data_IF_440002390044
#
_entry.id   IF_440002390044
#
_cell.length_a   1.000
_cell.length_b   1.000
_cell.length_c   1.000
_cell.angle_alpha   90.00
_cell.angle_beta   90.00
_cell.angle_gamma   90.00
#
_symmetry.space_group_name_H-M   'P 1'
#
loop_
_entity.id
_entity.type
_entity.pdbx_description
1 polymer ?
#
# COMPACT_ATOMS: atom_id res chain seq x y z
N UNK A 1 -37.79 -40.13 -10.85
CA UNK A 1 -37.34 -39.10 -10.22
C UNK A 1 -35.96 -39.35 -9.98
N UNK A 2 -34.98 -40.67 -9.12
CA UNK A 2 -34.06 -41.08 -8.58
C UNK A 2 -33.21 -40.81 -9.91
N UNK A 3 -33.46 -41.46 -11.16
CA UNK A 3 -32.42 -41.37 -12.63
C UNK A 3 -32.66 -39.46 -13.03
N UNK A 4 -33.17 -38.75 -12.82
CA UNK A 4 -33.16 -37.75 -13.16
C UNK A 4 -32.41 -36.73 -11.88
N UNK A 5 -32.33 -37.23 -11.04
CA UNK A 5 -31.59 -37.05 -10.11
C UNK A 5 -29.97 -37.05 -10.51
N UNK A 6 -29.48 -38.55 -10.37
CA UNK A 6 -28.53 -38.79 -11.17
C UNK A 6 -27.92 -38.21 -12.41
N UNK A 7 -28.83 -38.08 -13.31
CA UNK A 7 -28.71 -37.58 -14.15
C UNK A 7 -27.90 -35.77 -14.43
N UNK A 8 -28.67 -35.16 -13.86
CA UNK A 8 -28.77 -34.04 -13.09
C UNK A 8 -27.15 -33.52 -12.61
N UNK A 9 -26.87 -34.57 -11.62
CA UNK A 9 -25.90 -34.73 -10.83
C UNK A 9 -24.25 -34.63 -11.91
N UNK A 10 -24.51 -35.64 -12.44
CA UNK A 10 -23.53 -35.66 -13.91
C UNK A 10 -23.16 -35.16 -14.53
N UNK A 11 -24.26 -34.25 -15.01
CA UNK A 11 -24.08 -33.06 -15.69
C UNK A 11 -23.94 -31.77 -14.65
N UNK A 12 -24.04 -31.81 -14.06
CA UNK A 12 -23.51 -31.02 -12.52
C UNK A 12 -21.65 -30.59 -12.71
N UNK A 13 -21.63 -32.33 -12.62
CA UNK A 13 -20.18 -32.42 -12.48
C UNK A 13 -19.23 -31.63 -13.90
N UNK A 14 -19.72 -32.36 -14.56
CA UNK A 14 -18.90 -32.29 -15.57
C UNK A 14 -18.59 -30.32 -15.64
N UNK A 15 -20.28 -29.57 -15.61
CA UNK A 15 -19.81 -28.76 -16.38
C UNK A 15 -18.99 -27.70 -15.25
N UNK A 16 -19.31 -28.19 -13.91
CA UNK A 16 -17.99 -27.92 -12.76
C UNK A 16 -16.68 -27.83 -13.20
N UNK A 17 -16.38 -29.34 -13.23
CA UNK A 17 -15.06 -29.60 -13.97
C UNK A 17 -14.31 -28.83 -15.03
N UNK A 18 -15.04 -28.73 -16.20
CA UNK A 18 -14.85 -27.75 -17.23
C UNK A 18 -14.48 -26.55 -17.06
N UNK A 19 -15.60 -25.45 -16.17
CA UNK A 19 -15.68 -24.57 -15.76
C UNK A 19 -14.30 -24.23 -14.87
N UNK A 20 -14.29 -25.27 -14.09
CA UNK A 20 -13.13 -25.02 -12.53
C UNK A 20 -11.81 -25.30 -13.75
N UNK A 21 -11.38 -26.28 -14.43
CA UNK A 21 -10.31 -26.10 -15.36
C UNK A 21 -10.42 -24.70 -16.14
N UNK A 22 -11.06 -24.61 -16.93
CA UNK A 22 -10.84 -23.48 -17.57
C UNK A 22 -10.60 -21.95 -16.94
N UNK A 23 -11.11 -21.64 -15.67
CA UNK A 23 -10.96 -21.03 -14.68
C UNK A 23 -9.37 -21.00 -14.47
N UNK A 24 -9.13 -22.21 -13.40
CA UNK A 24 -7.54 -22.57 -13.06
C UNK A 24 -6.04 -22.23 -14.07
N UNK A 25 -6.78 -22.78 -15.41
CA UNK A 25 -5.52 -23.45 -15.72
C UNK A 25 -5.78 -21.99 -17.13
N UNK A 26 -6.79 -21.78 -17.77
CA UNK A 26 -6.74 -21.13 -18.87
C UNK A 26 -6.26 -19.40 -18.32
N UNK A 27 -7.48 -19.31 -17.30
CA UNK A 27 -7.40 -17.88 -16.43
C UNK A 27 -6.24 -17.77 -15.91
N UNK A 28 -5.78 -18.58 -15.22
CA UNK A 28 -4.51 -18.70 -14.36
C UNK A 28 -4.60 -17.93 -13.04
N UNK A 29 -6.30 -18.44 -12.67
CA UNK A 29 -6.34 -17.61 -11.44
C UNK A 29 -5.48 -17.49 -10.21
N UNK A 30 -5.24 -18.93 -9.99
CA UNK A 30 -3.58 -19.02 -8.44
C UNK A 30 -2.72 -18.21 -8.82
N UNK A 31 -2.47 -17.86 -10.50
CA UNK A 31 -1.30 -16.80 -10.66
C UNK A 31 -1.91 -15.22 -9.92
N UNK A 32 -3.14 -14.89 -10.82
CA UNK A 32 -3.79 -13.66 -10.16
C UNK A 32 -3.60 -13.93 -8.57
N UNK A 33 -4.04 -14.56 -7.76
CA UNK A 33 -4.16 -14.69 -6.31
C UNK A 33 -3.03 -14.88 -5.91
N UNK A 34 -1.15 -14.98 -6.49
CA UNK A 34 -0.12 -14.50 -5.80
C UNK A 34 0.24 -13.06 -6.35
N UNK A 35 -0.56 -12.36 -7.10
CA UNK A 35 -0.44 -10.85 -7.31
C UNK A 35 -1.15 -10.05 -6.40
N UNK A 36 -2.53 -10.56 -6.46
CA UNK A 36 -3.04 -9.97 -5.16
C UNK A 36 -2.82 -10.28 -3.64
N UNK A 37 -2.00 -11.22 -3.28
CA UNK A 37 -1.35 -11.36 -2.10
C UNK A 37 0.28 -10.35 -1.95
N UNK A 38 0.90 -10.65 -3.02
CA UNK A 38 2.33 -9.62 -3.42
C UNK A 38 1.64 -8.42 -2.94
N UNK A 39 0.86 -7.47 -3.66
CA UNK A 39 0.85 -6.14 -3.88
C UNK A 39 -0.06 -6.05 -2.76
N UNK A 40 -1.53 -6.53 -2.99
CA UNK A 40 -2.42 -6.10 -1.76
C UNK A 40 -2.00 -6.52 -0.13
N UNK A 41 -1.31 -7.49 0.13
CA UNK A 41 -0.88 -7.87 1.63
C UNK A 41 0.91 -7.57 2.00
N UNK A 42 1.24 -6.96 1.07
CA UNK A 42 2.96 -6.43 1.44
C UNK A 42 3.80 -7.73 1.44
N UNK A 43 3.49 -8.84 0.56
CA UNK A 43 4.35 -9.93 0.66
C UNK A 43 6.38 -10.00 0.33
N UNK A 44 5.91 -9.00 -0.51
CA UNK A 44 7.31 -8.69 -1.03
C UNK A 44 7.22 -7.35 -0.64
N UNK A 45 7.60 -6.44 0.14
CA UNK A 45 8.31 -4.98 0.79
C UNK A 45 8.50 -4.55 -0.36
N UNK A 46 10.00 -5.27 -1.26
CA UNK A 46 10.57 -4.20 -1.89
C UNK A 46 9.93 -2.99 -2.64
N UNK A 47 8.85 -3.22 -2.95
CA UNK A 47 8.30 -2.44 -3.93
C UNK A 47 7.30 -1.23 -3.55
N UNK A 48 7.07 -1.75 -2.35
CA UNK A 48 6.45 -0.68 -1.46
C UNK A 48 7.29 0.57 -0.93
N UNK A 49 8.76 -0.13 -0.64
CA UNK A 49 9.64 1.24 -0.41
C UNK A 49 9.65 1.67 -1.52
N UNK A 50 10.50 1.36 -2.37
CA UNK A 50 10.88 2.11 -4.06
C UNK A 50 9.59 3.06 -3.96
N UNK A 51 8.29 2.26 -3.75
CA UNK A 51 7.30 3.33 -4.00
C UNK A 51 6.77 4.37 -3.40
N UNK A 52 7.44 4.35 -2.29
CA UNK A 52 7.67 5.14 -0.96
C UNK A 52 8.17 6.41 -0.95
N UNK A 53 9.52 5.77 -1.53
CA UNK A 53 10.50 6.97 -1.75
C UNK A 53 10.21 7.60 -2.78
N UNK A 54 9.60 6.99 -4.10
CA UNK A 54 9.42 8.33 -5.11
C UNK A 54 8.24 8.89 -4.89
N UNK A 55 7.13 8.68 -4.15
CA UNK A 55 5.72 9.20 -4.19
C UNK A 55 5.97 9.88 -2.60
N UNK A 56 7.14 10.16 -2.05
CA UNK A 56 6.68 10.89 -0.78
C UNK A 56 6.09 12.57 -0.83
N UNK A 57 6.52 13.65 -1.98
CA UNK A 57 6.30 14.77 -2.02
C UNK A 57 4.47 14.59 -2.67
N UNK A 58 4.45 13.47 -3.55
CA UNK A 58 3.00 13.46 -3.60
C UNK A 58 1.66 12.93 -2.33
N UNK A 59 2.23 11.88 -1.46
CA UNK A 59 1.44 11.37 -0.70
C UNK A 59 1.48 12.57 0.42
N UNK A 60 2.28 13.13 0.71
CA UNK A 60 2.14 14.47 1.83
C UNK A 60 1.43 15.60 1.50
N UNK A 61 0.76 15.50 0.12
CA UNK A 61 -0.20 16.58 -0.35
C UNK A 61 -1.35 16.34 0.30
N UNK A 62 -2.60 17.11 0.42
CA UNK A 62 -4.09 16.89 0.19
C UNK A 62 -4.48 15.94 -0.72
N UNK A 63 -5.44 15.06 -0.42
CA UNK A 63 -5.83 14.09 -1.08
C UNK A 63 -6.50 14.53 -1.80
N UNK A 64 -7.28 16.07 -2.59
CA UNK A 64 -7.55 16.76 -3.54
C UNK A 64 -6.38 17.16 -4.48
N UNK A 65 -5.64 17.29 -3.75
CA UNK A 65 -4.24 18.45 -5.16
C UNK A 65 -3.85 17.07 -5.54
N UNK A 66 -3.92 15.85 -5.26
CA UNK A 66 -3.31 14.88 -6.41
C UNK A 66 -3.46 14.57 -7.32
N UNK A 67 -2.57 14.35 -8.13
CA UNK A 67 -3.27 13.68 -9.60
C UNK A 67 -2.62 11.95 -9.39
N UNK A 68 -4.19 11.51 -9.72
CA UNK A 68 -4.19 10.29 -9.49
C UNK A 68 -3.10 9.41 -10.95
N UNK A 69 -2.96 10.29 -11.73
CA UNK A 69 -1.86 9.55 -13.16
C UNK A 69 -0.71 9.49 -12.48
N UNK A 70 -0.33 10.98 -11.73
CA UNK A 70 1.17 10.90 -10.96
C UNK A 70 0.93 9.77 -10.47
N UNK A 71 0.61 9.83 -9.13
CA UNK A 71 1.04 8.92 -8.60
C UNK A 71 1.27 7.19 -9.24
N UNK A 72 0.06 6.70 -10.36
CA UNK A 72 -0.21 5.57 -10.93
C UNK A 72 1.39 5.64 -12.02
N UNK A 73 1.87 6.66 -12.83
CA UNK A 73 3.09 6.50 -13.21
C UNK A 73 4.27 6.17 -12.07
N UNK A 74 3.90 6.94 -10.63
CA UNK A 74 5.08 6.35 -10.02
C UNK A 74 4.93 4.89 -9.54
N UNK A 75 3.71 4.35 -9.45
CA UNK A 75 3.55 3.13 -9.13
C UNK A 75 3.64 2.22 -9.92
N UNK A 76 3.93 2.54 -11.42
CA UNK A 76 4.27 1.61 -12.46
C UNK A 76 5.67 1.43 -12.50
N UNK A 77 6.36 2.72 -12.43
CA UNK A 77 8.07 2.54 -12.36
C UNK A 77 8.10 1.89 -10.99
N UNK A 78 7.61 1.54 -10.17
CA UNK A 78 8.52 0.91 -8.92
C UNK A 78 8.21 -0.36 -9.06
N UNK A 79 7.03 -0.81 -9.81
CA UNK A 79 6.58 -2.25 -10.28
C UNK A 79 7.39 -2.59 -11.30
N UNK A 80 7.77 -1.71 -12.05
CA UNK A 80 8.01 -2.25 -13.32
C UNK A 80 9.86 -2.74 -12.97
N UNK A 81 10.78 -2.01 -11.63
CA UNK A 81 11.70 -2.34 -11.11
C UNK A 81 11.85 -3.40 -10.02
N UNK A 82 10.82 -3.55 -9.48
CA UNK A 82 10.99 -4.74 -8.34
C UNK A 82 10.48 -5.74 -8.57
N UNK A 83 9.40 -6.00 -9.56
CA UNK A 83 8.56 -7.03 -10.01
C UNK A 83 8.72 -7.72 -11.13
N UNK A 84 9.27 -8.81 -11.26
CA UNK A 84 8.49 -9.53 -13.03
C UNK A 84 7.07 -10.13 -12.59
N UNK A 85 6.31 -9.59 -12.33
CA UNK A 85 4.85 -10.18 -12.35
C UNK A 85 4.13 -10.46 -13.58
N UNK A 86 3.71 -11.05 -14.18
CA UNK A 86 3.11 -10.83 -15.07
C UNK A 86 1.77 -10.11 -15.23
N UNK A 87 1.03 -10.40 -14.01
CA UNK A 87 -0.28 -9.44 -13.70
C UNK A 87 -0.25 -8.47 -12.67
N UNK A 88 0.98 -7.49 -13.15
CA UNK A 88 1.05 -6.47 -12.18
C UNK A 88 0.58 -5.40 -12.63
N UNK A 89 0.28 -5.49 -14.29
CA UNK A 89 -0.31 -4.43 -15.31
C UNK A 89 -1.59 -4.07 -14.59
N UNK A 90 -2.36 -4.77 -14.06
CA UNK A 90 -3.88 -4.64 -13.64
C UNK A 90 -3.98 -4.34 -12.63
N UNK A 91 -2.54 -4.09 -11.52
CA UNK A 91 -2.94 -3.45 -10.21
C UNK A 91 -2.60 -1.79 -10.90
N UNK A 92 -4.00 -1.08 -9.98
CA UNK A 92 -4.20 0.07 -10.14
C UNK A 92 -4.49 1.15 -9.18
N UNK A 93 -4.09 2.74 -9.14
CA UNK A 93 -4.65 3.34 -7.60
C UNK A 93 -5.69 3.62 -7.44
N UNK A 94 -6.48 3.81 -6.60
CA UNK A 94 -7.61 3.79 -6.18
C UNK A 94 -7.59 5.36 -4.57
N UNK A 95 -7.53 6.29 -5.22
CA UNK A 95 -7.72 7.65 -4.30
C UNK A 95 -9.28 7.04 -3.49
N UNK A 96 -9.78 7.27 -1.87
CA UNK A 96 -10.70 7.48 -1.55
C UNK A 96 -11.00 8.98 -0.56
N UNK A 97 -12.08 9.26 -0.68
CA UNK A 97 -12.44 10.98 0.21
C UNK A 97 -13.03 10.18 1.46
N UNK A 98 -12.41 9.32 1.95
CA UNK A 98 -12.46 9.32 3.17
C UNK A 98 -11.53 7.69 3.61
N UNK A 99 -11.59 8.58 5.12
CA UNK A 99 -10.05 7.46 6.01
C UNK A 99 -10.97 5.81 5.88
N UNK A 100 -9.74 4.89 6.53
CA UNK A 100 -9.57 4.22 6.86
C UNK A 100 -11.17 3.62 8.17
N UNK A 101 -11.06 4.23 8.53
CA UNK A 101 -11.80 4.17 9.87
C UNK A 101 -13.76 4.53 9.19
N UNK A 102 -13.68 5.41 8.54
CA UNK A 102 -14.98 5.83 7.83
C UNK A 102 -15.05 4.77 7.18
N UNK A 103 -14.32 3.77 6.41
CA UNK A 103 -14.28 2.90 5.50
C UNK A 103 -14.60 2.06 6.30
N UNK A 104 -14.37 1.52 7.71
CA UNK A 104 -14.48 0.64 8.11
C UNK A 104 -16.50 0.62 8.91
N UNK A 105 -16.55 1.63 9.36
CA UNK A 105 -17.84 2.19 9.59
C UNK A 105 -19.19 2.05 8.90
N UNK A 106 -18.54 2.16 7.09
CA UNK A 106 -19.39 2.11 6.34
C UNK A 106 -19.96 0.42 5.79
N UNK A 107 -18.92 0.00 6.12
CA UNK A 107 -18.58 -1.34 5.74
C UNK A 107 -19.86 -2.63 6.63
N UNK A 108 -19.46 -2.02 7.99
CA UNK A 108 -20.32 -2.63 8.71
C UNK A 108 -21.85 -1.94 9.27
N UNK A 109 -22.45 -1.24 8.22
CA UNK A 109 -23.52 -0.54 8.28
C UNK A 109 -23.93 0.10 9.60
N UNK A 110 -22.94 0.51 10.22
CA UNK A 110 -23.02 1.43 11.59
C UNK A 110 -23.52 3.09 11.21
N UNK A 111 -25.17 2.88 10.59
CA UNK A 111 -25.78 4.13 10.53
C UNK A 111 -25.82 4.86 11.74
N UNK A 112 -24.42 5.74 11.97
CA UNK A 112 -24.18 6.94 13.09
C UNK A 112 -24.76 7.85 12.09
N UNK A 113 -25.93 8.26 12.67
CA UNK A 113 -27.06 9.23 12.35
C UNK A 113 -26.15 10.34 11.92
N UNK A 114 -26.12 10.80 10.71
CA UNK A 114 -26.35 12.13 10.45
C UNK A 114 -25.81 13.25 10.87
N UNK A 115 -24.53 13.68 11.15
CA UNK A 115 -23.95 14.62 11.59
C UNK A 115 -22.61 14.45 11.02
N UNK A 116 -21.98 14.22 9.78
CA UNK A 116 -20.06 14.14 10.06
C UNK A 116 -20.22 14.37 8.30
N UNK A 117 -21.45 14.60 7.30
CA UNK A 117 -21.70 14.85 6.12
C UNK A 117 -20.58 16.20 4.92
N UNK A 118 -20.42 17.04 6.31
CA UNK A 118 -20.81 18.56 5.73
C UNK A 118 -19.17 19.34 6.70
N UNK A 119 -18.58 18.70 7.47
CA UNK A 119 -17.90 19.75 8.66
C UNK A 119 -16.09 18.79 8.64
N UNK A 120 -16.19 17.64 8.02
CA UNK A 120 -15.30 16.97 8.00
C UNK A 120 -14.73 16.55 6.72
N UNK A 121 -14.49 18.16 5.72
CA UNK A 121 -13.53 18.17 5.32
C UNK A 121 -11.99 17.55 5.62
N UNK A 122 -12.04 16.57 6.23
CA UNK A 122 -10.66 15.48 6.78
C UNK A 122 -10.03 16.25 5.66
N UNK A 123 -8.51 16.86 6.38
CA UNK A 123 -7.51 17.36 5.78
C UNK A 123 -6.54 15.86 5.35
N UNK A 124 -7.41 14.94 5.06
CA UNK A 124 -6.69 13.65 4.27
C UNK A 124 -5.12 14.16 3.18
N UNK A 125 -4.51 13.45 3.96
CA UNK A 125 -3.22 13.62 3.28
C UNK A 125 -3.22 12.37 1.98
N UNK A 126 -2.44 12.38 1.32
CA UNK A 126 -2.36 11.43 0.26
C UNK A 126 -2.41 9.84 0.58
N UNK A 127 -1.44 9.70 1.86
CA UNK A 127 -1.37 8.48 2.32
C UNK A 127 -2.28 7.84 3.53
N UNK A 128 -3.65 8.83 3.70
CA UNK A 128 -4.53 8.21 3.71
C UNK A 128 -5.90 7.60 3.04
N UNK A 129 -5.59 9.08 2.39
CA UNK A 129 -6.40 8.36 0.88
C UNK A 129 -5.89 7.33 -0.01
N UNK A 130 -5.01 7.14 -0.03
CA UNK A 130 -4.25 6.02 -1.00
C UNK A 130 -4.93 4.57 -0.52
N UNK A 131 -5.18 4.09 -1.66
CA UNK A 131 -5.16 2.46 -1.70
C UNK A 131 -4.90 2.27 -3.43
N UNK A 132 -4.84 0.15 -3.03
CA UNK A 132 -4.67 -0.21 -4.52
C UNK A 132 -6.17 -0.56 -5.20
N UNK A 133 -6.39 -0.68 -6.65
CA UNK A 133 -7.42 -1.47 -6.88
C UNK A 133 -6.95 -2.44 -8.20
N UNK A 134 -7.58 -3.91 -8.19
CA UNK A 134 -7.34 -4.35 -9.20
C UNK A 134 -8.31 -4.52 -10.06
N UNK A 135 -7.90 -4.51 -11.48
CA UNK A 135 -8.68 -4.59 -12.98
C UNK A 135 -9.27 -6.23 -13.38
N UNK A 136 -10.09 -6.41 -12.24
CA UNK A 136 -10.52 -8.00 -13.36
C UNK A 136 -11.36 -8.22 -14.34
N UNK A 137 -10.83 -8.41 -15.33
CA UNK A 137 -11.47 -8.49 -16.63
C UNK A 137 -12.63 -10.41 -16.36
N UNK A 138 -13.63 -10.15 -16.68
CA UNK A 138 -14.06 -11.19 -17.07
C UNK A 138 -13.63 -12.36 -17.74
N UNK A 139 -13.80 -13.33 -17.44
CA UNK A 139 -14.56 -14.19 -16.44
C UNK A 139 -13.98 -14.45 -14.46
N UNK A 140 -13.11 -13.90 -14.43
CA UNK A 140 -11.83 -13.74 -13.69
C UNK A 140 -12.63 -13.11 -11.97
N UNK A 141 -14.04 -12.27 -12.45
CA UNK A 141 -14.52 -11.25 -11.74
C UNK A 141 -15.54 -12.02 -11.37
N UNK A 142 -16.38 -13.17 -11.56
CA UNK A 142 -17.12 -14.03 -10.89
C UNK A 142 -16.51 -14.47 -9.31
N UNK A 143 -15.03 -14.76 -9.47
CA UNK A 143 -14.63 -15.88 -8.71
C UNK A 143 -13.78 -14.13 -7.48
N UNK A 144 -13.15 -13.37 -8.47
CA UNK A 144 -13.09 -11.96 -7.58
C UNK A 144 -13.65 -10.93 -7.60
N UNK A 145 -14.60 -11.39 -6.45
CA UNK A 145 -15.73 -10.13 -6.03
C UNK A 145 -15.48 -8.72 -5.94
N UNK A 146 -16.30 -7.90 -5.92
CA UNK A 146 -15.83 -6.47 -5.54
C UNK A 146 -15.74 -6.46 -4.04
N UNK A 147 -16.61 -7.21 -3.58
CA UNK A 147 -16.51 -7.46 -1.61
C UNK A 147 -15.39 -8.11 -1.68
N UNK A 148 -14.61 -8.83 -2.00
CA UNK A 148 -13.56 -9.51 -1.50
C UNK A 148 -12.68 -8.41 -1.85
N UNK A 149 -12.35 -7.81 -3.02
CA UNK A 149 -11.43 -6.24 -3.46
C UNK A 149 -11.65 -5.83 -2.84
N UNK A 150 -12.89 -5.23 -1.64
CA UNK A 150 -13.10 -4.05 -0.63
C UNK A 150 -12.35 -4.73 0.51
N UNK A 151 -12.49 -5.85 0.73
CA UNK A 151 -11.46 -6.75 1.96
C UNK A 151 -10.45 -6.22 2.11
N UNK A 152 -9.38 -6.45 0.42
CA UNK A 152 -8.04 -6.74 0.30
C UNK A 152 -8.09 -4.79 0.60
N UNK A 153 -8.54 -4.50 0.23
CA UNK A 153 -8.81 -3.15 -0.10
C UNK A 153 -8.45 -2.37 1.59
N UNK A 154 -8.89 -2.27 2.01
CA UNK A 154 -8.97 -1.80 3.64
C UNK A 154 -7.59 -2.77 4.59
N UNK A 155 -7.49 -4.02 3.90
CA UNK A 155 -6.36 -4.25 4.62
C UNK A 155 -4.85 -3.90 4.69
N UNK A 156 -4.56 -3.14 3.06
CA UNK A 156 -4.04 -3.21 2.53
C UNK A 156 -3.10 -1.34 3.30
N UNK A 157 -4.64 -0.50 3.30
CA UNK A 157 -4.33 0.73 3.62
C UNK A 157 -3.62 0.68 4.97
N UNK A 158 -4.31 -0.41 6.18
CA UNK A 158 -3.58 -0.39 7.35
C UNK A 158 -2.37 -0.90 7.13
N UNK A 159 -2.08 -2.08 6.56
CA UNK A 159 -0.47 -2.21 6.11
C UNK A 159 0.28 -1.38 5.85
N UNK A 160 -0.20 -0.65 4.79
CA UNK A 160 0.36 0.89 4.14
C UNK A 160 0.54 1.60 4.76
N UNK A 161 -0.26 2.23 5.85
CA UNK A 161 -0.20 3.12 6.96
C UNK A 161 0.87 2.40 8.32
N UNK A 162 1.20 1.25 8.23
CA UNK A 162 1.94 0.86 9.64
C UNK A 162 3.67 1.07 8.93
N UNK A 163 3.47 0.47 7.22
CA UNK A 163 4.72 0.91 6.58
C UNK A 163 5.25 2.09 6.84
N UNK A 164 4.40 2.75 6.85
CA UNK A 164 4.81 4.45 6.60
C UNK A 164 4.99 4.47 8.13
N UNK A 165 4.61 4.49 9.24
CA UNK A 165 4.72 4.93 10.83
C UNK A 165 6.21 4.57 10.61
N UNK A 166 6.08 2.76 10.66
CA UNK A 166 7.67 2.35 10.63
C UNK A 166 8.40 3.41 10.19
N UNK A 167 8.72 3.29 8.88
CA UNK A 167 9.33 4.36 7.86
C UNK A 167 9.86 5.81 8.57
N UNK A 168 8.82 6.30 9.33
CA UNK A 168 9.03 7.67 9.75
C UNK A 168 10.03 7.10 11.12
N UNK A 169 9.58 6.52 12.01
CA UNK A 169 10.54 6.05 13.14
C UNK A 169 11.44 5.46 13.33
N UNK A 170 12.16 5.23 12.03
CA UNK A 170 13.38 4.49 11.22
C UNK A 170 14.28 6.00 11.24
N UNK A 171 13.48 6.80 10.58
CA UNK A 171 13.56 7.99 10.10
C UNK A 171 14.57 8.83 10.92
N UNK A 172 13.59 9.02 12.32
CA UNK A 172 13.76 9.91 13.51
C UNK A 172 14.94 9.24 14.50
N UNK A 173 15.01 8.07 14.50
CA UNK A 173 16.08 7.25 15.09
C UNK A 173 17.55 7.36 14.51
N UNK A 174 17.69 7.31 12.49
CA UNK A 174 18.58 8.17 12.23
C UNK A 174 18.87 9.44 12.41
N UNK A 175 18.15 10.26 12.50
CA UNK A 175 18.43 11.66 12.74
C UNK A 175 18.99 11.85 14.38
N UNK A 176 18.43 11.35 15.20
CA UNK A 176 18.79 10.99 16.55
C UNK A 176 20.35 10.85 16.58
N UNK A 177 20.51 9.65 16.63
CA UNK A 177 21.81 8.92 15.88
C UNK A 177 22.79 9.88 15.55
N UNK A 178 22.96 10.59 14.52
CA UNK A 178 23.65 11.23 13.60
C UNK A 178 23.51 12.13 13.98
N UNK A 179 22.46 13.28 14.48
CA UNK A 179 22.47 14.46 15.87
C UNK A 179 23.68 14.32 16.66
N UNK A 180 23.72 13.38 17.22
CA UNK A 180 24.43 13.17 18.65
C UNK A 180 26.51 12.87 18.17
N UNK A 181 26.58 12.21 17.08
CA UNK A 181 27.95 12.00 16.41
C UNK A 181 28.19 13.59 15.98
N UNK A 182 27.42 14.63 15.42
CA UNK A 182 27.53 15.98 15.13
C UNK A 182 28.32 16.93 16.59
N UNK A 183 27.24 16.72 17.35
CA UNK A 183 27.49 17.32 18.65
C UNK A 183 28.81 16.62 19.31
N UNK A 184 29.45 15.80 19.04
CA UNK A 184 30.75 15.05 20.03
C UNK A 184 31.72 15.51 18.92
N UNK A 185 31.85 15.39 17.39
CA UNK A 185 32.67 16.65 16.85
C UNK A 185 32.99 17.57 16.59
N UNK A 186 31.43 18.46 17.39
CA UNK A 186 32.07 20.17 17.87
C UNK A 186 32.22 20.20 18.65
N UNK A 187 32.32 19.35 19.67
CA UNK A 187 32.68 19.29 21.24
C UNK A 187 34.32 18.80 20.67
N UNK A 188 35.11 18.01 20.02
CA UNK A 188 36.26 17.76 19.81
C UNK A 188 36.61 18.81 19.05
N UNK A 189 36.53 19.50 18.63
CA UNK A 189 36.74 20.98 17.68
C UNK A 189 37.09 21.74 18.18
N UNK A 190 35.95 22.18 19.10
CA UNK A 190 36.22 23.32 20.19
C UNK A 190 37.39 23.10 21.41
N UNK A 191 37.83 21.37 21.59
CA UNK A 191 39.08 21.48 22.59
C UNK A 191 40.43 21.23 21.66
N UNK A 192 40.14 21.14 20.24
CA UNK A 192 41.30 21.47 19.40
C UNK A 192 41.94 22.75 19.22
N UNK A 193 40.59 23.83 19.43
CA UNK A 193 40.79 25.35 19.23
C UNK A 193 41.21 26.26 20.47
N UNK A 194 41.49 25.08 21.55
CA UNK A 194 41.81 26.10 22.90
C UNK A 194 43.19 25.63 23.71
N UNK A 195 44.49 25.16 22.62
CA UNK A 195 45.18 24.81 22.98
C UNK A 195 46.26 26.59 22.77
N UNK A 196 46.72 27.44 24.16
CA UNK A 196 47.35 28.28 23.68
C UNK A 196 48.78 28.81 22.98
N UNK A 197 48.83 29.30 21.97
CA UNK A 197 50.19 29.94 21.59
C UNK A 197 50.20 30.53 22.75
N UNK A 198 51.26 31.15 23.62
CA UNK A 198 51.83 32.22 24.02
C UNK A 198 53.39 31.68 25.01
N UNK A 199 54.44 31.60 24.26
CA UNK A 199 55.88 31.40 25.05
C UNK A 199 55.74 32.69 25.05
N UNK A 200 56.81 32.69 26.54
CA UNK A 200 57.97 33.49 27.12
C UNK A 200 57.87 34.82 26.72
N UNK A 201 57.90 35.69 27.56
CA UNK A 201 58.48 37.16 27.27
C UNK A 201 58.85 37.49 28.58
N UNK A 202 60.44 37.73 28.54
CA UNK A 202 61.40 38.16 29.70
C UNK A 202 60.80 39.36 30.63
N UNK A 203 60.91 39.23 31.48
CA UNK A 203 61.91 40.58 32.47
C UNK A 203 62.08 40.02 34.26
#
# INVERSE_FOLDING_TARGET
EKDLDETLEQAYKYASEILLDLIINKYHLIERFHTLKHYFLIDKGDYIVQFMDSAEDELTKRARDIDENKIQSLLDVSLAITSDDQYKDDVRIKMFHYDLISMLERVLNIESSSTLNDTVELKLTGLESFSLDYDVKWPISLVINRNCLTRYQMLFRFLFYIKYIERLLCNVWRAHKNGGRRRRRGRDRKRMTTKPNGAAYLR
#
